data_IF_011205825560
#
_entry.id   IF_011205825560
#
_cell.length_a   1.000
_cell.length_b   1.000
_cell.length_c   1.000
_cell.angle_alpha   90.00
_cell.angle_beta   90.00
_cell.angle_gamma   90.00
#
_symmetry.space_group_name_H-M   'P 1'
#
loop_
_entity.id
_entity.type
_entity.pdbx_description
1 polymer ?
#
# COMPACT_ATOMS: atom_id res chain seq x y z
N UNK A 1 -29.62 -16.20 18.96
CA UNK A 1 -29.90 -15.09 17.36
C UNK A 1 -30.94 -14.29 18.25
N UNK A 2 -30.53 -12.65 18.49
CA UNK A 2 -31.15 -11.35 19.08
C UNK A 2 -32.59 -11.09 17.81
N UNK A 3 -33.59 -11.17 18.47
CA UNK A 3 -35.04 -11.43 17.80
C UNK A 3 -34.97 -9.58 17.46
N UNK A 4 -35.78 -8.87 16.91
CA UNK A 4 -36.13 -7.38 16.60
C UNK A 4 -37.14 -7.12 18.04
N UNK A 5 -37.71 -7.74 18.38
CA UNK A 5 -38.26 -7.62 20.05
C UNK A 5 -37.23 -7.26 21.43
N UNK A 6 -36.40 -7.83 21.90
CA UNK A 6 -35.15 -7.77 22.19
C UNK A 6 -34.55 -6.51 21.85
N UNK A 7 -34.11 -6.01 20.49
CA UNK A 7 -33.36 -4.90 20.14
C UNK A 7 -34.62 -3.61 20.91
N UNK A 8 -36.06 -3.76 20.46
CA UNK A 8 -36.61 -2.80 20.86
C UNK A 8 -36.77 -2.56 22.31
N UNK A 9 -36.90 -3.47 23.09
CA UNK A 9 -36.84 -4.11 24.79
C UNK A 9 -35.29 -3.22 25.19
N UNK A 10 -34.69 -3.32 24.28
CA UNK A 10 -33.03 -2.69 25.04
C UNK A 10 -33.14 -1.11 25.10
N UNK A 11 -33.91 -1.24 23.53
CA UNK A 11 -33.58 0.78 23.35
C UNK A 11 -34.66 1.42 24.60
N UNK A 12 -35.91 0.61 24.72
CA UNK A 12 -36.55 0.93 26.13
C UNK A 12 -36.13 0.94 27.36
N UNK A 13 -35.17 0.19 27.58
CA UNK A 13 -34.49 0.52 28.83
C UNK A 13 -33.42 0.51 28.74
N UNK A 14 -32.54 1.31 27.73
CA UNK A 14 -31.27 2.07 28.03
C UNK A 14 -31.16 3.11 27.03
N UNK A 15 -31.98 3.37 26.12
CA UNK A 15 -32.08 4.63 25.30
C UNK A 15 -32.13 6.04 26.28
N UNK A 16 -32.57 5.66 27.49
CA UNK A 16 -32.22 7.65 28.74
C UNK A 16 -31.12 7.38 28.56
N UNK A 17 -29.95 6.24 28.87
CA UNK A 17 -28.46 6.05 29.50
C UNK A 17 -27.81 6.64 28.24
N UNK A 18 -28.66 5.56 26.95
CA UNK A 18 -27.51 6.35 25.76
C UNK A 18 -27.81 7.59 25.60
N UNK A 19 -29.04 8.28 25.73
CA UNK A 19 -28.70 10.17 25.26
C UNK A 19 -28.18 10.30 26.42
N UNK A 20 -28.28 10.23 27.76
CA UNK A 20 -27.09 11.06 28.45
C UNK A 20 -26.35 10.69 28.14
N UNK A 21 -25.74 9.70 28.14
CA UNK A 21 -24.10 9.29 27.58
C UNK A 21 -24.00 9.95 26.54
N UNK A 22 -24.39 9.98 25.24
CA UNK A 22 -24.29 10.89 24.42
C UNK A 22 -24.03 12.24 24.26
N UNK A 23 -25.08 12.98 25.17
CA UNK A 23 -24.90 14.81 25.93
C UNK A 23 -23.62 14.69 26.54
N UNK A 24 -23.19 14.36 27.66
CA UNK A 24 -22.09 14.50 28.21
C UNK A 24 -20.59 14.32 27.25
N UNK A 25 -20.67 13.47 26.22
CA UNK A 25 -19.24 13.76 25.21
C UNK A 25 -19.49 14.99 24.69
N UNK A 26 -18.13 15.55 24.54
CA UNK A 26 -17.60 16.38 23.89
C UNK A 26 -17.87 15.84 22.28
N UNK A 27 -18.44 17.17 21.27
CA UNK A 27 -18.63 16.31 19.99
C UNK A 27 -17.55 15.86 18.94
N UNK A 28 -16.03 15.97 19.47
CA UNK A 28 -14.92 15.47 18.82
C UNK A 28 -15.11 13.93 18.95
N UNK A 29 -15.21 13.77 20.09
CA UNK A 29 -15.05 12.08 20.93
C UNK A 29 -16.20 11.43 19.86
N UNK A 30 -17.57 12.37 19.81
CA UNK A 30 -18.84 11.25 18.87
C UNK A 30 -18.27 10.44 17.65
N UNK A 31 -17.32 12.34 17.02
CA UNK A 31 -16.58 11.63 16.00
C UNK A 31 -15.52 10.81 15.48
N UNK A 32 -15.03 10.42 16.50
CA UNK A 32 -13.87 9.16 16.99
C UNK A 32 -14.80 7.95 17.38
N UNK A 33 -15.71 7.77 17.67
CA UNK A 33 -16.29 6.89 18.04
C UNK A 33 -17.55 6.55 16.77
N UNK A 34 -17.88 6.96 16.36
CA UNK A 34 -18.23 6.85 14.65
C UNK A 34 -17.23 6.33 13.48
N UNK A 35 -16.33 6.31 14.04
CA UNK A 35 -15.09 5.56 12.78
C UNK A 35 -15.37 6.54 11.70
N UNK A 36 -14.38 7.69 11.55
CA UNK A 36 -13.86 8.26 10.19
C UNK A 36 -14.98 8.26 9.10
N UNK A 37 -16.13 8.58 9.22
CA UNK A 37 -17.71 8.74 8.11
C UNK A 37 -17.23 9.44 7.20
N UNK A 38 -16.06 10.63 7.69
CA UNK A 38 -16.11 11.84 6.88
C UNK A 38 -14.84 11.94 5.90
N UNK A 39 -14.85 10.76 4.81
CA UNK A 39 -14.00 10.16 3.77
C UNK A 39 -15.42 10.46 2.54
N UNK A 40 -16.23 11.06 2.79
CA UNK A 40 -16.93 11.92 1.38
C UNK A 40 -17.62 13.33 1.73
N UNK A 41 -17.10 14.44 2.19
CA UNK A 41 -18.48 15.50 2.14
C UNK A 41 -17.58 16.50 1.89
N UNK A 42 -16.84 17.45 1.24
CA UNK A 42 -15.83 18.34 1.22
C UNK A 42 -15.49 18.13 -0.12
N UNK A 43 -16.14 17.92 -1.15
CA UNK A 43 -16.44 18.36 -2.38
C UNK A 43 -17.85 18.54 -2.98
N UNK A 44 -18.57 19.45 -2.33
CA UNK A 44 -19.53 19.84 -3.52
C UNK A 44 -19.95 21.41 -2.98
N UNK A 45 -19.22 22.40 -3.10
CA UNK A 45 -19.45 23.29 -3.48
C UNK A 45 -18.42 24.57 -4.27
N UNK A 46 -18.77 23.65 -5.13
CA UNK A 46 -17.69 24.53 -6.69
C UNK A 46 -18.52 23.95 -7.92
N UNK A 47 -18.92 25.23 -8.72
CA UNK A 47 -19.27 24.39 -9.84
C UNK A 47 -18.44 24.63 -11.08
N UNK A 48 -19.17 23.66 -12.02
CA UNK A 48 -18.66 23.22 -13.06
C UNK A 48 -18.73 22.04 -13.93
N UNK A 49 -19.98 22.07 -14.81
CA UNK A 49 -19.72 21.15 -15.86
C UNK A 49 -19.32 20.26 -16.50
N UNK A 50 -19.90 19.06 -16.69
CA UNK A 50 -19.56 17.93 -18.15
C UNK A 50 -18.73 16.62 -17.68
N UNK A 51 -19.45 15.72 -18.15
CA UNK A 51 -19.71 14.86 -19.15
C UNK A 51 -18.34 13.42 -18.61
N UNK A 52 -19.00 12.26 -17.94
CA UNK A 52 -18.34 10.95 -18.37
C UNK A 52 -18.21 10.06 -17.44
N UNK A 53 -19.58 8.92 -16.68
CA UNK A 53 -19.20 7.51 -16.41
C UNK A 53 -18.48 6.45 -17.56
N UNK A 54 -17.88 5.73 -17.06
CA UNK A 54 -18.20 4.80 -15.83
C UNK A 54 -16.60 4.34 -15.23
N UNK A 55 -17.45 3.74 -13.48
CA UNK A 55 -16.40 2.67 -13.12
C UNK A 55 -17.31 1.44 -12.30
N UNK A 56 -18.16 0.22 -13.09
CA UNK A 56 -18.40 -0.25 -12.25
C UNK A 56 -17.68 -0.40 -10.90
N UNK A 57 -17.91 -0.99 -9.69
CA UNK A 57 -17.33 -2.00 -8.79
C UNK A 57 -18.77 -2.78 -8.27
N UNK A 58 -18.39 -3.71 -8.11
CA UNK A 58 -19.70 -4.84 -7.90
C UNK A 58 -19.08 -5.46 -6.60
N UNK A 59 -19.96 -5.61 -5.52
CA UNK A 59 -19.56 -6.64 -4.25
C UNK A 59 -19.84 -5.10 -3.47
N UNK A 60 -20.81 -4.93 -2.07
CA UNK A 60 -21.89 -6.27 -1.68
C UNK A 60 -20.64 -6.78 -0.62
N UNK A 61 -21.05 -5.97 0.18
CA UNK A 61 -21.21 -6.83 1.73
C UNK A 61 -22.02 -5.67 2.79
N UNK A 62 -23.45 -6.17 3.06
CA UNK A 62 -23.95 -5.47 4.27
C UNK A 62 -23.20 -5.19 5.43
N UNK A 63 -23.59 -3.89 5.17
CA UNK A 63 -23.46 -2.99 6.51
C UNK A 63 -24.96 -2.19 6.30
N UNK A 64 -25.95 -2.03 6.26
CA UNK A 64 -26.47 -1.16 6.48
C UNK A 64 -27.43 -1.31 7.53
N UNK A 65 -26.26 -0.73 8.88
CA UNK A 65 -26.24 -0.24 9.97
C UNK A 65 -26.03 1.21 10.54
N UNK A 66 -26.91 1.97 9.78
CA UNK A 66 -27.09 3.52 10.64
C UNK A 66 -26.58 3.21 11.97
N UNK A 67 -25.19 3.53 12.20
CA UNK A 67 -24.94 3.81 13.73
C UNK A 67 -25.41 5.22 13.90
N UNK A 68 -26.71 5.32 14.97
CA UNK A 68 -27.04 6.02 15.60
C UNK A 68 -26.13 6.06 16.79
N UNK A 69 -25.57 7.47 16.39
CA UNK A 69 -24.76 8.32 18.27
C UNK A 69 -24.65 7.71 19.32
N UNK A 70 -25.72 7.36 19.92
CA UNK A 70 -26.46 7.00 20.81
C UNK A 70 -26.24 5.20 21.08
N UNK A 71 -26.00 4.28 20.27
CA UNK A 71 -25.27 3.22 20.03
C UNK A 71 -23.89 2.56 19.86
N UNK A 72 -23.11 3.79 19.51
CA UNK A 72 -21.84 3.94 19.92
C UNK A 72 -21.38 4.20 21.24
N UNK A 73 -21.91 5.08 21.47
CA UNK A 73 -21.94 5.12 23.03
C UNK A 73 -21.79 4.33 24.26
N UNK A 74 -22.71 3.46 23.75
CA UNK A 74 -22.92 2.48 24.73
C UNK A 74 -22.41 1.13 24.36
N UNK A 75 -20.96 0.96 23.43
CA UNK A 75 -20.45 -0.03 23.22
C UNK A 75 -19.44 -0.10 24.42
N UNK A 76 -19.57 -1.35 25.08
CA UNK A 76 -18.51 -2.04 26.01
C UNK A 76 -17.23 -2.64 24.95
N UNK A 77 -16.20 -1.85 24.50
CA UNK A 77 -14.68 -2.32 23.81
C UNK A 77 -14.10 -3.17 24.95
N UNK A 78 -14.04 -4.52 25.18
CA UNK A 78 -13.20 -5.11 25.57
C UNK A 78 -11.57 -4.69 26.09
N UNK A 79 -10.96 -4.75 26.88
CA UNK A 79 -9.77 -3.89 27.09
C UNK A 79 -8.52 -5.36 26.20
N UNK A 80 -8.87 -6.12 25.67
CA UNK A 80 -7.68 -7.10 24.86
C UNK A 80 -7.85 -6.24 23.58
N UNK A 81 -9.22 -6.12 23.23
CA UNK A 81 -9.22 -5.62 21.53
C UNK A 81 -8.94 -4.26 21.14
N UNK A 82 -9.19 -3.42 22.15
CA UNK A 82 -8.32 -2.04 22.30
C UNK A 82 -6.57 -2.17 22.19
N UNK A 83 -6.08 -2.98 23.11
CA UNK A 83 -4.54 -3.57 22.78
C UNK A 83 -4.35 -4.31 21.38
N UNK A 84 -4.98 -5.19 21.71
CA UNK A 84 -4.49 -5.68 20.01
C UNK A 84 -5.08 -4.70 18.73
N UNK A 85 -6.26 -4.19 18.46
CA UNK A 85 -6.26 -2.83 17.55
C UNK A 85 -4.70 -1.90 17.74
N UNK A 86 -4.42 -1.59 19.26
CA UNK A 86 -3.26 -0.71 19.25
C UNK A 86 -2.16 -1.81 18.53
N UNK A 87 -1.44 -2.66 19.09
CA UNK A 87 -0.42 -3.76 18.40
C UNK A 87 -0.52 -3.77 16.78
N UNK A 88 -2.07 -3.94 16.61
CA UNK A 88 -1.88 -4.43 15.18
C UNK A 88 -1.27 -2.65 14.41
N UNK A 89 -1.89 -1.67 14.81
CA UNK A 89 -1.01 -0.43 14.10
C UNK A 89 -0.04 -0.11 14.59
N UNK A 90 1.01 -0.53 15.40
CA UNK A 90 2.05 -0.51 15.71
C UNK A 90 3.18 -1.66 14.33
N UNK A 91 2.69 -2.23 14.65
CA UNK A 91 3.14 -3.80 13.68
C UNK A 91 3.26 -3.31 12.05
N UNK A 92 2.05 -2.50 11.79
CA UNK A 92 1.39 -2.25 10.52
C UNK A 92 2.75 -1.06 10.22
N UNK A 93 2.45 -0.29 11.56
CA UNK A 93 3.80 1.05 11.09
C UNK A 93 4.65 0.69 10.67
N UNK A 94 5.17 -0.49 11.56
CA UNK A 94 6.66 -0.94 11.30
C UNK A 94 7.21 -1.44 10.32
N UNK A 95 5.96 -2.44 9.54
CA UNK A 95 6.03 -3.28 8.57
C UNK A 95 6.03 -1.81 7.02
N UNK A 96 5.56 -1.03 7.30
CA UNK A 96 5.72 -0.16 6.33
C UNK A 96 6.47 0.72 6.04
N UNK A 97 7.21 1.27 7.49
CA UNK A 97 8.24 1.76 7.34
C UNK A 97 9.64 1.01 7.10
N UNK A 98 10.12 -0.28 7.42
CA UNK A 98 10.57 -1.46 6.83
C UNK A 98 10.99 -1.58 5.40
N UNK A 99 9.54 -1.90 4.68
CA UNK A 99 9.05 -2.05 3.15
C UNK A 99 9.87 -0.39 2.48
N UNK A 100 9.28 0.37 3.02
CA UNK A 100 9.47 1.54 2.06
C UNK A 100 11.02 1.64 2.07
N UNK A 101 11.70 1.55 3.45
CA UNK A 101 13.51 2.01 3.41
C UNK A 101 13.94 0.27 2.65
N UNK A 102 13.42 -0.51 2.74
CA UNK A 102 14.29 -1.53 1.95
C UNK A 102 13.63 -1.40 0.13
N UNK A 103 13.17 -0.84 -0.12
CA UNK A 103 12.66 -0.30 -1.63
C UNK A 103 13.41 1.03 -1.68
N UNK A 104 14.37 1.90 -0.84
CA UNK A 104 14.82 3.05 -1.08
C UNK A 104 16.37 2.55 -1.54
N UNK A 105 16.57 1.65 -0.52
CA UNK A 105 17.83 1.15 -0.31
C UNK A 105 18.15 0.32 -1.66
N UNK A 106 17.20 -0.45 -2.51
CA UNK A 106 17.47 -1.51 -3.44
C UNK A 106 17.38 -0.22 -4.59
N UNK A 107 16.96 0.99 -4.71
CA UNK A 107 16.77 1.55 -5.88
C UNK A 107 17.55 2.02 -6.11
N UNK A 108 18.46 2.72 -4.55
CA UNK A 108 20.00 3.46 -4.30
C UNK A 108 20.83 2.59 -5.19
N UNK A 109 21.04 1.08 -3.86
CA UNK A 109 21.71 0.79 -5.43
C UNK A 109 21.84 0.15 -6.46
N UNK A 110 20.79 0.24 -7.10
CA UNK A 110 20.79 -0.40 -8.44
C UNK A 110 21.18 0.97 -9.30
N UNK A 111 20.74 2.37 -8.73
CA UNK A 111 20.83 3.59 -9.14
C UNK A 111 23.06 3.54 -9.18
N UNK A 112 23.82 3.14 -7.88
CA UNK A 112 25.36 3.16 -7.75
C UNK A 112 25.65 2.31 -8.67
N UNK A 113 25.19 1.17 -8.73
CA UNK A 113 25.73 0.35 -9.79
C UNK A 113 25.48 0.85 -11.72
N UNK A 114 24.42 1.25 -11.68
CA UNK A 114 24.16 1.97 -13.44
C UNK A 114 25.08 3.19 -13.18
N UNK A 115 25.38 4.03 -12.45
CA UNK A 115 25.98 5.37 -12.51
C UNK A 115 27.67 4.63 -12.25
N UNK A 116 28.19 3.55 -11.66
CA UNK A 116 29.75 2.70 -12.00
C UNK A 116 29.62 2.08 -13.73
N UNK A 117 28.11 1.96 -14.17
CA UNK A 117 28.56 0.86 -15.27
C UNK A 117 28.52 2.40 -16.07
N UNK A 118 28.10 2.94 -16.00
CA UNK A 118 28.02 4.48 -17.01
C UNK A 118 29.38 4.89 -17.20
N UNK A 119 30.02 4.83 -16.09
CA UNK A 119 31.66 5.59 -16.37
C UNK A 119 32.44 4.62 -16.61
N UNK A 120 32.70 3.19 -16.49
CA UNK A 120 33.18 2.13 -16.86
C UNK A 120 33.10 1.76 -18.23
N UNK A 121 31.78 1.58 -18.63
CA UNK A 121 31.54 0.92 -20.16
C UNK A 121 31.93 1.88 -21.43
N UNK A 122 32.11 3.16 -21.33
CA UNK A 122 33.54 3.51 -22.61
C UNK A 122 34.14 3.00 -22.48
N UNK A 123 35.31 2.59 -21.41
CA UNK A 123 36.39 2.36 -21.31
C UNK A 123 36.19 0.87 -22.35
N UNK A 124 35.30 -0.03 -21.40
CA UNK A 124 35.14 -1.61 -21.50
C UNK A 124 34.95 -1.49 -23.31
N UNK A 125 33.94 -0.37 -23.93
CA UNK A 125 33.65 -1.04 -25.01
C UNK A 125 35.30 -0.72 -26.03
N UNK A 126 35.77 0.45 -25.82
CA UNK A 126 37.19 0.85 -26.42
C UNK A 126 38.07 -0.64 -26.46
N UNK A 127 38.11 -1.55 -25.27
CA UNK A 127 38.94 -2.36 -25.03
C UNK A 127 38.53 -3.44 -25.90
N UNK A 128 36.96 -3.80 -25.72
CA UNK A 128 36.55 -4.98 -26.55
C UNK A 128 36.76 -4.65 -27.77
N UNK A 129 36.66 -3.74 -28.49
CA UNK A 129 36.43 -2.98 -29.93
C UNK A 129 38.64 -3.17 -30.21
N UNK A 130 39.28 -2.89 -29.68
CA UNK A 130 40.67 -2.56 -29.51
C UNK A 130 41.10 -4.53 -29.67
N UNK A 131 40.74 -5.16 -28.92
CA UNK A 131 41.35 -6.38 -28.53
C UNK A 131 40.43 -7.35 -29.90
N UNK A 132 39.15 -7.27 -30.26
CA UNK A 132 38.91 -7.66 -31.26
C UNK A 132 39.71 -7.59 -32.59
N UNK A 133 39.60 -6.01 -32.80
CA UNK A 133 40.87 -5.71 -34.04
C UNK A 133 42.26 -5.96 -34.03
N UNK A 134 42.73 -5.80 -33.16
CA UNK A 134 44.11 -7.38 -32.86
C UNK A 134 44.24 -8.39 -32.81
N UNK A 135 43.03 -9.09 -32.52
CA UNK A 135 42.93 -10.45 -33.00
C UNK A 135 42.60 -10.74 -34.50
N UNK A 136 42.17 -10.15 -34.97
CA UNK A 136 42.18 -10.52 -36.58
C UNK A 136 43.21 -9.51 -37.42
N UNK A 137 43.91 -8.57 -36.93
CA UNK A 137 45.01 -7.96 -37.75
C UNK A 137 46.40 -9.09 -38.14
N UNK A 138 46.36 -10.36 -38.01
CA UNK A 138 47.11 -11.35 -38.53
C UNK A 138 46.10 -12.57 -38.78
N UNK A 139 45.38 -12.05 -40.60
CA UNK A 139 44.70 -12.89 -40.80
C UNK A 139 44.86 -14.19 -40.74
N UNK A 140 46.35 -15.38 -41.14
CA UNK A 140 45.93 -16.49 -41.02
C UNK A 140 47.14 -16.99 -39.54
N UNK A 141 46.59 -16.28 -38.62
CA UNK A 141 46.78 -16.78 -37.00
C UNK A 141 44.99 -16.90 -36.76
N UNK A 142 44.42 -15.80 -37.07
CA UNK A 142 43.42 -15.90 -36.47
C UNK A 142 42.53 -17.00 -36.97
N UNK A 143 42.75 -17.50 -38.55
CA UNK A 143 42.21 -18.72 -39.32
C UNK A 143 42.92 -19.67 -38.80
N UNK A 144 43.82 -19.89 -38.11
CA UNK A 144 44.54 -20.80 -38.28
C UNK A 144 43.43 -21.22 -36.10
N UNK A 145 43.45 -20.32 -35.46
CA UNK A 145 42.94 -20.33 -34.55
C UNK A 145 41.09 -20.65 -34.26
N UNK A 146 40.60 -20.23 -35.82
CA UNK A 146 39.29 -20.49 -36.13
C UNK A 146 39.05 -21.49 -36.24
N UNK A 147 39.76 -22.47 -36.65
CA UNK A 147 39.91 -23.67 -37.63
C UNK A 147 39.77 -24.73 -36.55
N UNK A 148 41.08 -24.07 -35.31
CA UNK A 148 41.42 -24.96 -34.37
C UNK A 148 40.29 -25.07 -33.08
N UNK A 149 39.40 -23.92 -32.95
CA UNK A 149 38.30 -23.60 -32.12
C UNK A 149 37.04 -24.58 -32.49
N UNK A 150 37.18 -24.85 -33.67
CA UNK A 150 36.14 -25.76 -34.58
C UNK A 150 36.31 -26.53 -33.76
N UNK A 151 37.60 -27.56 -34.19
CA UNK A 151 38.06 -28.48 -34.11
C UNK A 151 37.92 -29.26 -32.48
N UNK A 152 38.11 -28.17 -31.56
CA UNK A 152 38.17 -28.63 -30.12
C UNK A 152 36.42 -28.53 -29.67
N UNK A 153 35.64 -28.12 -30.28
CA UNK A 153 34.64 -27.98 -30.40
C UNK A 153 33.81 -29.49 -30.43
N UNK A 154 34.44 -30.47 -31.10
CA UNK A 154 33.68 -31.93 -31.47
C UNK A 154 34.40 -33.17 -30.66
#
# INVERSE_FOLDING_TARGET
MVTQNDVIMSERLFGILACIASSELPQYRLTALLGDTRKKTFHQLGEGKTKKSPLVNEESNDSTRVETPSRATLQYIPQDLLSEKLEETTEKKAFCNSYVKDLVNEATDINLKNESLQKLWPQMFIEIVRDAVIEIRDKNSYMKQCLQRISEQK
#
